data_IF_750307482487
#
_entry.id   IF_750307482487
#
_cell.length_a   1.000
_cell.length_b   1.000
_cell.length_c   1.000
_cell.angle_alpha   90.00
_cell.angle_beta   90.00
_cell.angle_gamma   90.00
#
_symmetry.space_group_name_H-M   'P 1'
#
loop_
_entity.id
_entity.type
_entity.pdbx_description
1 polymer ?
#
# COMPACT_ATOMS: atom_id res chain seq x y z
N UNK A 1 -0.52 -18.67 -49.39
CA UNK A 1 0.68 -17.86 -49.09
C UNK A 1 0.74 -16.55 -48.20
N UNK A 2 -0.32 -16.89 -46.67
CA UNK A 2 -1.10 -15.91 -46.08
C UNK A 2 -0.53 -15.66 -44.32
N UNK A 3 0.70 -16.63 -44.38
CA UNK A 3 0.29 -17.34 -42.92
C UNK A 3 1.63 -16.54 -41.55
N UNK A 4 2.24 -15.92 -43.20
CA UNK A 4 3.57 -15.09 -42.56
C UNK A 4 3.16 -13.30 -41.97
N UNK A 5 2.19 -12.95 -42.39
CA UNK A 5 1.87 -11.78 -42.49
C UNK A 5 1.20 -11.51 -41.25
N UNK A 6 0.28 -12.56 -40.69
CA UNK A 6 -0.40 -12.40 -39.58
C UNK A 6 0.68 -12.75 -38.66
N UNK A 7 1.55 -13.86 -38.54
CA UNK A 7 2.35 -14.00 -37.32
C UNK A 7 3.65 -12.90 -37.04
N UNK A 8 3.99 -11.69 -37.98
CA UNK A 8 4.77 -10.68 -38.01
C UNK A 8 4.19 -9.73 -37.48
N UNK A 9 2.45 -9.33 -37.90
CA UNK A 9 1.86 -8.42 -37.40
C UNK A 9 1.64 -8.89 -35.56
N UNK A 10 1.67 -10.08 -35.42
CA UNK A 10 1.16 -10.15 -34.01
C UNK A 10 2.89 -10.63 -32.91
N UNK A 11 3.84 -10.58 -33.96
CA UNK A 11 4.90 -10.11 -33.34
C UNK A 11 5.50 -9.02 -33.21
N UNK A 12 4.78 -7.78 -34.05
CA UNK A 12 5.43 -6.58 -34.27
C UNK A 12 4.43 -5.40 -33.08
N UNK A 13 3.34 -6.45 -33.09
CA UNK A 13 2.47 -5.45 -32.10
C UNK A 13 2.35 -5.73 -30.72
N UNK A 14 3.28 -6.77 -30.03
CA UNK A 14 3.25 -7.37 -28.75
C UNK A 14 4.31 -7.28 -29.05
N UNK A 15 5.53 -6.18 -29.35
CA UNK A 15 5.74 -5.65 -27.51
C UNK A 15 6.32 -4.35 -27.76
N UNK A 16 5.10 -3.26 -27.55
CA UNK A 16 5.34 -1.48 -26.89
C UNK A 16 4.65 -0.74 -26.10
N UNK A 17 4.08 -1.85 -25.15
CA UNK A 17 3.60 -1.81 -24.01
C UNK A 17 4.34 -2.29 -22.89
N UNK A 18 5.35 -2.39 -22.98
CA UNK A 18 5.76 -2.97 -21.72
C UNK A 18 7.16 -1.90 -21.10
N UNK A 19 5.77 -1.25 -20.28
CA UNK A 19 6.83 -0.44 -19.26
C UNK A 19 6.67 -1.97 -17.63
N UNK A 20 7.99 -2.22 -17.67
CA UNK A 20 8.48 -3.82 -17.42
C UNK A 20 7.28 -3.63 -16.06
N UNK A 21 6.32 -5.04 -16.00
CA UNK A 21 5.49 -5.09 -14.94
C UNK A 21 6.31 -5.02 -13.92
N UNK A 22 5.98 -4.36 -12.64
CA UNK A 22 6.83 -4.17 -11.50
C UNK A 22 6.79 -5.65 -11.00
N UNK A 23 7.54 -5.90 -10.21
CA UNK A 23 7.99 -7.97 -9.18
C UNK A 23 7.19 -7.08 -8.04
N UNK A 24 6.67 -8.22 -7.15
CA UNK A 24 6.15 -8.24 -6.26
C UNK A 24 7.04 -7.80 -5.19
N UNK A 25 8.34 -7.90 -5.08
CA UNK A 25 9.14 -7.61 -4.53
C UNK A 25 9.35 -6.14 -4.47
N UNK A 26 9.66 -5.66 -6.05
CA UNK A 26 9.57 -4.09 -5.73
C UNK A 26 8.65 -3.24 -4.97
N UNK A 27 7.23 -3.91 -5.45
CA UNK A 27 6.05 -3.20 -4.86
C UNK A 27 6.15 -3.05 -3.71
N UNK A 28 6.11 -4.41 -3.08
CA UNK A 28 6.24 -4.23 -1.02
C UNK A 28 7.40 -3.36 -1.20
N UNK A 29 8.48 -3.45 -1.60
CA UNK A 29 10.04 -2.53 -0.81
C UNK A 29 9.44 -1.42 -0.98
N UNK A 30 8.87 -0.57 -2.11
CA UNK A 30 7.89 0.99 -2.73
C UNK A 30 7.17 1.00 -1.18
N UNK A 31 5.76 0.25 -0.93
CA UNK A 31 4.78 0.27 -0.43
C UNK A 31 5.42 0.57 1.51
N UNK A 32 6.79 -0.13 1.40
CA UNK A 32 7.09 -0.50 2.78
C UNK A 32 8.23 0.90 3.15
N UNK A 33 8.03 1.93 2.18
CA UNK A 33 8.22 3.56 2.43
C UNK A 33 7.70 3.80 2.86
N UNK A 34 5.91 3.58 3.08
CA UNK A 34 5.31 4.85 3.22
C UNK A 34 4.57 4.54 5.09
N UNK A 35 4.57 5.81 5.31
CA UNK A 35 3.94 6.01 6.75
C UNK A 35 2.04 4.90 6.66
N UNK A 36 2.04 3.89 7.60
CA UNK A 36 1.18 2.73 7.80
C UNK A 36 -0.19 3.44 7.69
N UNK A 37 -0.22 4.79 8.17
CA UNK A 37 -1.52 5.29 7.95
C UNK A 37 -1.73 5.46 6.39
N UNK A 38 -0.80 6.29 5.61
CA UNK A 38 -0.91 6.42 4.02
C UNK A 38 -1.43 5.47 3.59
N UNK A 39 -0.39 3.85 3.85
CA UNK A 39 -0.64 2.79 3.25
C UNK A 39 -1.94 2.18 3.47
N UNK A 40 -2.88 2.50 4.89
CA UNK A 40 -4.05 1.78 4.52
C UNK A 40 -5.24 2.62 4.08
N UNK A 41 -4.90 4.16 4.36
CA UNK A 41 -5.68 5.31 3.23
C UNK A 41 -5.89 4.77 1.73
N UNK A 42 -4.39 4.54 1.05
CA UNK A 42 -3.91 3.81 -0.49
C UNK A 42 -5.18 2.71 -0.44
N UNK A 43 -4.97 1.61 0.22
CA UNK A 43 -5.56 0.56 -0.08
C UNK A 43 -7.11 0.81 0.01
N UNK A 44 -7.54 1.62 0.88
CA UNK A 44 -9.09 1.60 0.87
C UNK A 44 -9.31 2.56 -0.55
N UNK A 45 -8.71 3.58 -0.84
CA UNK A 45 -8.67 4.45 -1.68
C UNK A 45 -8.89 3.44 -3.17
N UNK A 46 -8.09 2.60 -3.29
CA UNK A 46 -7.80 1.92 -3.87
C UNK A 46 -9.01 1.08 -4.00
N UNK A 47 -9.68 0.13 -3.31
CA UNK A 47 -10.56 -0.61 -3.31
C UNK A 47 -12.29 -0.06 -3.26
N UNK A 48 -12.38 1.14 -2.74
CA UNK A 48 -13.97 1.31 -2.17
C UNK A 48 -14.11 3.13 -3.15
N UNK A 49 -12.79 3.55 -3.45
CA UNK A 49 -12.72 4.86 -4.76
C UNK A 49 -13.01 6.14 -3.63
N UNK A 50 -12.58 7.01 -3.86
CA UNK A 50 -13.04 8.24 -2.89
C UNK A 50 -14.71 8.03 -2.83
N UNK A 51 -15.00 8.76 -1.55
CA UNK A 51 -16.61 8.80 -1.80
C UNK A 51 -16.90 10.07 -2.62
N UNK A 52 -18.14 9.77 -3.34
CA UNK A 52 -18.83 10.67 -4.39
C UNK A 52 -19.26 12.18 -3.79
N UNK A 53 -19.71 12.02 -2.43
CA UNK A 53 -20.20 12.54 -1.45
C UNK A 53 -19.14 13.45 -0.50
N UNK A 54 -18.69 14.96 -0.20
CA UNK A 54 -17.88 15.49 0.30
C UNK A 54 -17.40 15.14 1.47
N UNK A 55 -19.14 14.17 2.17
CA UNK A 55 -19.11 14.10 3.40
C UNK A 55 -18.23 12.67 3.42
N UNK A 56 -17.43 13.12 3.64
CA UNK A 56 -15.98 11.62 3.37
C UNK A 56 -15.88 11.39 5.06
N UNK A 57 -15.85 10.51 5.52
CA UNK A 57 -15.51 9.69 7.22
C UNK A 57 -14.34 9.16 7.06
N UNK A 58 -13.18 8.85 5.75
CA UNK A 58 -12.58 7.67 6.40
C UNK A 58 -11.09 8.38 5.71
N UNK A 59 -10.00 8.25 5.93
CA UNK A 59 -8.58 8.53 6.17
C UNK A 59 -8.26 8.18 4.18
N UNK A 60 -8.85 7.57 3.35
CA UNK A 60 -8.73 7.39 2.41
C UNK A 60 -9.60 8.63 1.57
N UNK A 61 -10.35 9.56 2.18
CA UNK A 61 -10.82 10.53 1.47
C UNK A 61 -10.00 11.75 1.62
N UNK A 62 -9.79 11.15 2.83
CA UNK A 62 -8.16 12.65 3.39
C UNK A 62 -7.59 12.30 1.85
N UNK A 63 -6.86 10.84 1.97
CA UNK A 63 -6.01 10.88 0.89
C UNK A 63 -6.37 11.50 -0.35
N UNK A 64 -7.45 11.44 -0.89
CA UNK A 64 -8.27 11.90 -2.42
C UNK A 64 -7.93 13.66 -2.07
N UNK A 65 -8.65 14.17 -1.25
CA UNK A 65 -8.33 15.60 -1.10
C UNK A 65 -6.63 15.73 -1.30
N UNK A 66 -5.79 15.31 0.17
CA UNK A 66 -4.57 15.43 -0.34
C UNK A 66 -3.87 15.53 -2.09
N UNK A 67 -4.25 14.55 -2.91
CA UNK A 67 -3.92 14.23 -4.04
C UNK A 67 -4.51 15.46 -4.94
N UNK A 68 -5.62 15.64 -4.80
CA UNK A 68 -6.66 17.06 -5.46
C UNK A 68 -5.77 18.38 -5.14
N UNK A 69 -5.61 18.61 -3.72
CA UNK A 69 -5.17 19.77 -3.62
C UNK A 69 -3.51 19.94 -4.13
N UNK A 70 -2.77 18.76 -3.97
CA UNK A 70 -1.55 18.91 -3.89
C UNK A 70 -0.44 20.10 -3.24
N UNK A 71 0.17 20.73 -3.87
CA UNK A 71 1.33 21.83 -3.42
C UNK A 71 -0.23 22.96 -2.56
N UNK A 72 -1.33 23.16 -2.85
CA UNK A 72 -2.50 23.91 -2.09
C UNK A 72 -2.69 22.84 -0.73
N UNK A 73 -2.33 21.81 -0.30
CA UNK A 73 -3.19 21.62 0.60
C UNK A 73 -3.00 22.38 1.77
N UNK A 74 -1.11 22.92 2.20
CA UNK A 74 -0.79 23.32 3.30
C UNK A 74 -2.01 24.71 3.60
N UNK A 75 -1.98 25.17 2.78
CA UNK A 75 -3.16 26.57 2.34
C UNK A 75 -4.50 26.04 2.78
N UNK A 76 -5.03 24.98 2.49
CA UNK A 76 -6.31 24.76 2.52
C UNK A 76 -6.35 23.90 4.01
N UNK A 77 -5.83 23.05 4.46
CA UNK A 77 -5.45 23.06 5.75
C UNK A 77 -5.71 24.32 6.99
N UNK A 78 -4.86 25.18 6.88
CA UNK A 78 -4.28 26.61 7.43
C UNK A 78 -6.07 27.33 7.24
N UNK A 79 -6.58 27.53 6.22
CA UNK A 79 -8.19 27.96 6.04
C UNK A 79 -8.62 27.13 7.01
N UNK A 80 -8.57 25.48 6.78
CA UNK A 80 -9.76 25.06 7.94
C UNK A 80 -9.70 24.48 8.80
N UNK A 81 -8.30 25.30 9.87
CA UNK A 81 -7.52 25.44 10.63
C UNK A 81 -8.26 26.32 10.92
N UNK A 82 -8.60 27.56 10.40
CA UNK A 82 -8.87 29.32 11.26
C UNK A 82 -10.55 29.28 10.80
N UNK A 83 -11.18 28.70 9.85
CA UNK A 83 -12.82 28.64 9.91
C UNK A 83 -13.30 28.82 10.68
N UNK A 84 -13.40 28.20 12.04
CA UNK A 84 -14.17 28.83 12.98
C UNK A 84 -13.91 30.05 13.63
N UNK A 85 -12.82 30.80 13.58
CA UNK A 85 -12.66 32.05 14.01
C UNK A 85 -13.46 33.27 13.20
N UNK A 86 -14.47 34.12 13.15
CA UNK A 86 -15.23 34.78 12.55
C UNK A 86 -14.70 35.89 12.39
N UNK A 87 -13.58 36.31 13.33
CA UNK A 87 -12.48 37.34 12.17
C UNK A 87 -11.72 37.05 11.33
N UNK A 88 -11.58 35.88 11.09
CA UNK A 88 -10.76 35.36 10.17
C UNK A 88 -11.20 34.63 9.38
N UNK A 89 -12.49 34.70 8.66
CA UNK A 89 -13.77 34.96 7.55
C UNK A 89 -13.30 36.04 6.70
N UNK A 90 -13.31 37.04 6.75
CA UNK A 90 -12.55 38.25 5.87
C UNK A 90 -11.23 37.49 5.19
N UNK A 91 -10.29 37.12 5.55
CA UNK A 91 -9.28 36.83 5.36
C UNK A 91 -9.10 35.57 4.69
N UNK A 92 -10.06 34.67 4.92
CA UNK A 92 -9.96 32.62 4.12
C UNK A 92 -10.71 33.90 2.96
N UNK A 93 -11.37 34.22 3.09
CA UNK A 93 -12.57 34.31 1.80
C UNK A 93 -11.73 35.77 1.34
N UNK A 94 -10.51 36.13 1.23
CA UNK A 94 -9.85 36.88 0.59
C UNK A 94 -8.62 36.07 -0.09
N UNK A 95 -8.23 35.14 0.73
CA UNK A 95 -7.12 34.30 0.31
C UNK A 95 -7.50 33.55 -1.15
N UNK A 96 -8.63 32.78 -0.78
CA UNK A 96 -9.49 31.85 -1.84
C UNK A 96 -9.58 32.57 -2.89
N UNK A 97 -9.79 33.98 -2.85
CA UNK A 97 -10.50 34.53 -4.08
C UNK A 97 -9.09 35.21 -4.44
N UNK A 98 -7.98 35.55 -3.50
CA UNK A 98 -6.43 35.60 -4.16
C UNK A 98 -5.74 34.42 -5.41
N UNK A 99 -5.92 33.22 -4.84
CA UNK A 99 -5.92 32.24 -5.58
C UNK A 99 -6.46 31.58 -6.41
N UNK A 100 -7.46 32.16 -6.96
CA UNK A 100 -8.35 32.09 -7.91
C UNK A 100 -7.46 32.08 -9.44
N UNK A 101 -6.57 30.58 -10.00
CA UNK A 101 -6.57 30.08 -10.86
C UNK A 101 -6.95 29.34 -11.26
N UNK A 102 -6.67 29.29 -12.57
CA UNK A 102 -7.61 27.89 -13.47
C UNK A 102 -7.69 26.44 -13.01
N UNK A 103 -6.46 26.08 -11.98
CA UNK A 103 -6.54 25.11 -11.46
C UNK A 103 -7.19 25.08 -10.04
N UNK A 104 -7.58 25.87 -9.24
CA UNK A 104 -8.01 26.02 -8.15
C UNK A 104 -9.62 26.44 -8.31
N UNK A 105 -9.87 26.49 -9.66
CA UNK A 105 -11.41 26.98 -9.66
C UNK A 105 -11.94 25.55 -10.12
N UNK A 106 -11.64 24.16 -9.97
CA UNK A 106 -12.37 22.98 -10.13
C UNK A 106 -12.22 22.66 -9.20
N UNK A 107 -11.65 22.89 -8.18
CA UNK A 107 -11.63 21.92 -6.35
C UNK A 107 -12.12 23.65 -5.51
N UNK A 108 -12.62 24.32 -5.71
CA UNK A 108 -13.31 25.52 -5.31
C UNK A 108 -14.30 24.97 -4.23
N UNK A 109 -15.56 24.15 -4.96
CA UNK A 109 -16.24 23.77 -4.37
C UNK A 109 -16.09 22.89 -3.70
N UNK A 110 -14.97 21.78 -3.26
CA UNK A 110 -14.94 20.72 -2.10
C UNK A 110 -14.15 21.70 -1.13
N UNK A 111 -13.09 22.96 -1.29
CA UNK A 111 -12.66 23.64 -0.82
C UNK A 111 -13.48 24.85 0.51
N UNK A 112 -14.63 25.18 -0.24
CA UNK A 112 -16.09 25.52 0.51
C UNK A 112 -16.64 24.99 1.53
N UNK A 113 -16.83 23.26 0.66
CA UNK A 113 -17.70 22.69 1.60
C UNK A 113 -16.70 22.05 3.11
N UNK A 114 -15.51 21.81 2.80
CA UNK A 114 -14.22 21.94 4.24
C UNK A 114 -14.73 22.84 4.99
N UNK A 115 -14.39 24.01 4.71
CA UNK A 115 -14.61 25.45 5.53
C UNK A 115 -16.17 25.06 6.21
N UNK A 116 -16.77 25.18 5.49
CA UNK A 116 -18.28 25.30 6.26
C UNK A 116 -18.34 24.08 7.15
N UNK A 117 -18.02 23.12 6.72
CA UNK A 117 -17.42 21.68 7.88
C UNK A 117 -17.09 21.96 9.21
N UNK A 118 -15.59 22.69 8.73
CA UNK A 118 -14.95 23.33 9.88
C UNK A 118 -15.44 24.50 10.49
N UNK A 119 -16.38 25.07 10.30
CA UNK A 119 -17.01 25.77 11.08
C UNK A 119 -18.19 25.40 11.95
N UNK A 120 -18.89 24.49 11.33
CA UNK A 120 -19.68 23.54 12.61
C UNK A 120 -19.67 21.67 12.94
N UNK A 121 -18.64 21.78 13.61
CA UNK A 121 -18.12 20.24 14.08
C UNK A 121 -19.09 19.80 15.08
N UNK A 122 -20.42 20.51 15.33
CA UNK A 122 -20.78 19.99 16.26
C UNK A 122 -22.23 19.89 15.77
N UNK A 123 -22.26 20.21 14.03
CA UNK A 123 -23.48 19.72 13.51
C UNK A 123 -23.49 18.03 13.35
N UNK A 124 -24.74 17.65 12.73
CA UNK A 124 -25.34 15.95 12.21
C UNK A 124 -24.36 15.62 10.99
N UNK A 125 -23.39 16.41 10.49
CA UNK A 125 -22.48 16.45 9.27
C UNK A 125 -21.01 16.63 9.34
N UNK A 126 -20.56 16.64 10.81
CA UNK A 126 -18.90 16.40 11.52
C UNK A 126 -18.53 15.25 11.69
N UNK A 127 -18.30 14.40 10.40
CA UNK A 127 -17.67 12.97 10.22
C UNK A 127 -17.07 13.26 9.92
N UNK A 128 -16.04 14.20 9.01
CA UNK A 128 -14.84 14.38 8.67
C UNK A 128 -13.28 14.47 9.31
N UNK A 129 -12.97 13.14 8.61
CA UNK A 129 -11.42 12.66 9.98
C UNK A 129 -10.56 14.07 10.09
N UNK A 130 -10.49 15.28 10.59
CA UNK A 130 -9.88 16.15 10.31
C UNK A 130 -8.76 16.00 11.26
N UNK A 131 -8.57 14.88 12.12
CA UNK A 131 -7.01 14.33 12.89
C UNK A 131 -6.60 13.55 11.93
N UNK A 132 -6.54 13.12 10.57
CA UNK A 132 -5.83 13.06 9.12
C UNK A 132 -5.10 14.25 8.70
N UNK A 133 -5.84 15.18 8.84
CA UNK A 133 -4.97 16.30 8.08
C UNK A 133 -3.95 16.63 8.18
N UNK A 134 -3.22 16.25 9.63
CA UNK A 134 -1.52 16.67 9.66
C UNK A 134 -0.83 15.97 9.24
N UNK A 135 -1.23 14.27 9.42
CA UNK A 135 -0.66 13.44 8.35
C UNK A 135 -1.17 13.39 6.69
N UNK A 136 -1.88 13.82 6.53
CA UNK A 136 -1.91 14.43 5.28
C UNK A 136 -1.06 15.33 4.48
N UNK A 137 -0.71 16.63 5.13
CA UNK A 137 0.38 17.30 5.39
C UNK A 137 2.01 16.54 5.45
N UNK A 138 1.70 15.52 6.05
CA UNK A 138 3.20 15.06 6.21
C UNK A 138 3.84 13.91 5.35
N UNK A 139 2.39 13.23 4.86
CA UNK A 139 2.61 12.57 3.37
C UNK A 139 2.66 13.54 2.47
N UNK A 140 2.80 15.12 1.99
CA UNK A 140 2.83 15.96 1.26
C UNK A 140 4.64 16.32 1.45
N UNK A 141 5.04 16.53 2.85
CA UNK A 141 6.16 17.10 2.92
C UNK A 141 7.12 15.96 2.54
N UNK A 142 6.84 14.40 2.94
CA UNK A 142 7.69 13.26 2.64
C UNK A 142 7.57 12.69 1.36
N UNK A 143 6.64 13.73 0.56
CA UNK A 143 6.93 13.55 -1.47
C UNK A 143 6.43 12.30 -1.54
N UNK A 144 5.04 11.39 -0.63
CA UNK A 144 4.91 10.33 -1.19
C UNK A 144 3.51 10.65 -1.73
N UNK A 145 3.21 11.29 -1.73
CA UNK A 145 1.89 11.71 -2.90
C UNK A 145 1.74 11.25 -4.33
N UNK A 146 2.75 11.55 -4.83
CA UNK A 146 2.97 11.51 -6.42
C UNK A 146 3.07 9.61 -6.33
N UNK A 147 3.89 8.83 -5.23
CA UNK A 147 3.84 7.41 -5.39
C UNK A 147 2.45 7.04 -4.86
N UNK A 148 2.08 7.35 -4.25
CA UNK A 148 0.59 6.54 -3.75
C UNK A 148 -0.19 7.03 -5.17
N UNK A 149 -0.30 7.92 -6.17
CA UNK A 149 -1.10 8.59 -7.33
C UNK A 149 -0.73 7.54 -8.56
N UNK A 150 0.42 6.84 -8.71
CA UNK A 150 1.14 5.90 -9.36
C UNK A 150 0.64 4.59 -8.81
N UNK A 151 0.46 4.46 -7.80
CA UNK A 151 -0.08 3.31 -7.42
C UNK A 151 -1.62 2.87 -7.46
N UNK A 152 -2.40 3.97 -7.28
CA UNK A 152 -3.69 4.32 -7.77
C UNK A 152 -4.17 3.84 -9.08
N UNK A 153 -3.21 4.84 -9.86
CA UNK A 153 -3.39 4.36 -11.21
C UNK A 153 -2.49 3.02 -11.81
N UNK A 154 -2.00 2.47 -11.06
CA UNK A 154 -1.12 0.96 -11.53
C UNK A 154 -2.07 -0.30 -10.91
N UNK A 155 -2.62 0.01 -9.96
CA UNK A 155 -3.25 -1.11 -9.04
C UNK A 155 -3.92 -1.98 -9.84
N UNK A 156 -4.59 -2.02 -10.46
CA UNK A 156 -5.23 -3.33 -11.63
C UNK A 156 -4.35 -3.80 -12.67
N UNK A 157 -2.97 -3.35 -12.46
CA UNK A 157 -2.12 -3.81 -13.57
C UNK A 157 -2.00 -5.32 -12.86
N UNK A 158 -1.13 -6.37 -13.63
CA UNK A 158 -0.47 -7.44 -13.22
C UNK A 158 1.10 -7.06 -12.90
N UNK A 159 1.47 -7.63 -11.86
CA UNK A 159 2.88 -8.11 -11.42
C UNK A 159 3.62 -8.68 -12.54
N UNK A 160 4.34 -8.83 -12.23
CA UNK A 160 5.52 -9.78 -13.15
C UNK A 160 5.50 -10.92 -13.42
N UNK A 161 4.44 -11.27 -11.97
CA UNK A 161 4.08 -12.87 -11.42
C UNK A 161 2.68 -13.14 -11.97
N UNK A 162 2.21 -13.95 -12.59
CA UNK A 162 0.93 -14.88 -13.08
C UNK A 162 0.00 -14.42 -12.07
N UNK A 163 -1.31 -13.92 -12.52
CA UNK A 163 -2.14 -14.24 -11.70
C UNK A 163 -2.23 -12.76 -10.55
N UNK A 164 -1.17 -12.67 -10.28
CA UNK A 164 -1.16 -11.75 -9.00
C UNK A 164 -1.10 -10.02 -9.59
N UNK A 165 -2.27 -9.32 -8.89
CA UNK A 165 -2.47 -8.05 -8.84
C UNK A 165 -1.41 -7.01 -8.20
N UNK A 166 -1.04 -5.90 -8.55
CA UNK A 166 -0.15 -5.02 -8.05
C UNK A 166 -1.27 -4.43 -6.58
N UNK A 167 -1.92 -4.62 -6.46
CA UNK A 167 -3.08 -4.22 -5.36
C UNK A 167 -3.16 -5.31 -4.47
N UNK A 168 -2.84 -6.30 -4.70
CA UNK A 168 -2.71 -7.56 -3.34
C UNK A 168 -1.82 -7.39 -2.88
N UNK A 169 -0.33 -7.07 -3.53
CA UNK A 169 0.58 -6.83 -2.99
C UNK A 169 0.81 -5.54 -1.80
N UNK A 170 0.12 -4.71 -2.29
CA UNK A 170 -0.45 -3.36 -1.56
C UNK A 170 -1.05 -3.84 -0.27
N UNK A 171 -1.62 -4.84 -0.42
CA UNK A 171 -2.70 -5.22 0.69
C UNK A 171 -2.30 -6.20 1.56
N UNK A 172 -1.28 -6.68 0.81
CA UNK A 172 -0.11 -7.54 1.27
C UNK A 172 0.79 -6.73 2.42
N UNK A 173 1.34 -5.59 1.74
CA UNK A 173 2.15 -4.98 2.50
C UNK A 173 1.30 -4.10 3.72
N UNK A 174 0.25 -3.81 3.68
CA UNK A 174 -0.26 -3.17 4.97
C UNK A 174 -0.86 -4.62 5.67
N UNK A 175 -0.73 -5.75 5.28
CA UNK A 175 -1.28 -6.92 6.32
C UNK A 175 -0.40 -7.66 7.58
N UNK A 176 1.28 -7.21 6.58
CA UNK A 176 2.24 -7.89 6.84
C UNK A 176 2.82 -6.79 7.96
N UNK A 177 2.32 -5.51 7.87
CA UNK A 177 3.02 -4.37 8.43
C UNK A 177 4.42 -3.39 8.20
N UNK A 178 5.24 -2.80 8.96
CA UNK A 178 6.77 -2.37 8.52
C UNK A 178 7.59 -3.67 8.93
N UNK A 179 7.41 -4.50 10.13
CA UNK A 179 8.33 -5.24 10.67
C UNK A 179 8.30 -6.28 10.03
N UNK A 180 7.34 -7.47 9.70
CA UNK A 180 7.04 -8.39 8.95
C UNK A 180 7.34 -8.15 7.72
N UNK A 181 7.01 -7.22 6.77
CA UNK A 181 7.33 -6.66 5.09
C UNK A 181 9.05 -6.30 5.21
N UNK A 182 9.55 -5.83 6.42
CA UNK A 182 11.33 -5.62 6.54
C UNK A 182 12.09 -6.86 6.63
N UNK A 183 11.32 -7.69 6.90
CA UNK A 183 11.94 -9.42 7.44
C UNK A 183 11.52 -9.84 5.72
N UNK A 184 10.39 -10.10 5.54
CA UNK A 184 9.81 -10.65 4.08
C UNK A 184 11.09 -10.21 2.96
N UNK A 185 11.46 -8.65 2.99
CA UNK A 185 12.39 -8.07 1.79
C UNK A 185 13.56 -8.50 1.73
N UNK A 186 14.30 -8.84 3.57
CA UNK A 186 15.38 -9.36 4.11
C UNK A 186 15.52 -10.71 3.59
N UNK A 187 14.52 -11.74 3.68
CA UNK A 187 14.43 -12.90 3.18
C UNK A 187 14.80 -13.02 1.56
N UNK A 188 14.15 -12.08 1.00
CA UNK A 188 14.77 -11.87 -0.21
C UNK A 188 16.30 -11.37 -0.95
N UNK A 189 16.52 -10.19 0.04
CA UNK A 189 17.22 -9.64 -0.67
C UNK A 189 18.95 -10.04 -0.33
N UNK A 190 18.80 -10.92 1.07
CA UNK A 190 20.09 -11.52 1.62
C UNK A 190 21.29 -12.17 0.82
N UNK A 191 22.35 -12.21 0.47
CA UNK A 191 23.55 -12.62 -0.48
C UNK A 191 23.46 -14.20 -0.05
N UNK A 192 23.52 -15.36 -0.43
CA UNK A 192 22.71 -14.92 -2.22
C UNK A 192 21.91 -14.30 -2.25
N UNK A 193 21.45 -13.48 -3.26
CA UNK A 193 19.68 -13.20 -3.39
C UNK A 193 19.01 -13.54 -4.32
N UNK A 194 17.78 -13.98 -3.27
CA UNK A 194 16.78 -15.37 -3.51
C UNK A 194 16.47 -15.31 -5.16
N UNK A 195 16.46 -16.27 -5.81
CA UNK A 195 16.22 -16.40 -7.58
C UNK A 195 14.63 -16.55 -7.75
N UNK A 196 14.47 -16.01 -8.61
CA UNK A 196 13.22 -16.00 -9.11
C UNK A 196 12.27 -17.06 -8.78
N UNK A 197 12.05 -18.41 -8.62
CA UNK A 197 11.59 -19.29 -8.18
C UNK A 197 11.34 -19.03 -6.90
N UNK A 198 12.15 -18.98 -5.70
CA UNK A 198 11.74 -18.55 -4.80
C UNK A 198 11.13 -17.18 -3.94
N UNK A 199 11.56 -16.41 -5.21
CA UNK A 199 10.41 -15.34 -4.58
C UNK A 199 9.05 -15.40 -5.02
N UNK A 200 8.44 -15.93 -6.43
CA UNK A 200 7.01 -16.57 -6.54
C UNK A 200 6.48 -17.20 -5.56
N UNK A 201 7.53 -18.37 -5.40
CA UNK A 201 6.82 -19.18 -4.30
C UNK A 201 6.67 -18.26 -3.19
N UNK A 202 7.24 -17.83 -2.38
CA UNK A 202 7.26 -16.85 -1.18
C UNK A 202 6.19 -15.69 -1.19
N UNK A 203 6.12 -15.46 -1.74
CA UNK A 203 5.15 -14.19 -2.58
C UNK A 203 3.70 -14.65 -2.56
N UNK A 204 3.53 -15.97 -3.47
CA UNK A 204 2.34 -16.73 -3.50
C UNK A 204 2.11 -17.74 -1.93
N UNK A 205 3.06 -17.53 -1.30
CA UNK A 205 3.04 -18.72 0.05
C UNK A 205 2.20 -17.49 1.10
N UNK A 206 2.83 -16.02 1.26
CA UNK A 206 2.17 -14.87 1.89
C UNK A 206 1.19 -14.37 1.60
N UNK A 207 0.19 -14.45 0.12
CA UNK A 207 -0.71 -14.08 -0.58
C UNK A 207 -1.77 -14.85 0.18
N UNK A 208 -1.79 -16.27 0.70
CA UNK A 208 -2.40 -17.14 0.58
C UNK A 208 -2.35 -17.24 2.30
N UNK A 209 -1.75 -17.09 3.01
CA UNK A 209 -1.60 -16.71 4.91
C UNK A 209 -2.93 -15.95 5.28
N UNK A 210 -3.93 -16.45 5.78
CA UNK A 210 -4.80 -15.69 6.46
C UNK A 210 -4.47 -14.79 7.86
N UNK A 211 -4.19 -13.10 7.56
CA UNK A 211 -4.13 -12.80 8.51
C UNK A 211 -5.02 -12.46 9.70
N UNK A 212 -6.49 -13.08 9.10
CA UNK A 212 -7.54 -12.64 10.15
C UNK A 212 -7.89 -13.83 11.14
N UNK A 213 -6.77 -14.66 11.29
CA UNK A 213 -6.55 -15.56 12.37
C UNK A 213 -5.18 -15.39 13.34
N UNK A 214 -5.17 -14.81 14.48
CA UNK A 214 -4.49 -14.61 15.43
C UNK A 214 -3.16 -15.65 15.54
N UNK A 215 -3.54 -16.80 15.73
CA UNK A 215 -2.37 -18.25 15.26
C UNK A 215 -1.52 -18.28 14.26
N UNK A 216 -1.99 -17.88 13.47
CA UNK A 216 -1.50 -17.97 11.73
C UNK A 216 -0.80 -16.59 12.04
N UNK A 217 -1.13 -15.41 12.18
CA UNK A 217 -0.73 -14.26 12.56
C UNK A 217 1.10 -14.21 13.30
N UNK A 218 0.65 -15.11 14.56
CA UNK A 218 1.64 -15.86 15.56
C UNK A 218 2.54 -16.55 14.95
N UNK A 219 2.26 -17.39 14.66
CA UNK A 219 2.91 -18.57 13.41
C UNK A 219 3.93 -17.52 12.13
N UNK A 220 3.55 -16.89 11.31
CA UNK A 220 4.38 -16.38 10.32
C UNK A 220 5.31 -15.46 11.02
N UNK A 221 4.78 -14.58 12.38
CA UNK A 221 5.95 -14.27 12.60
C UNK A 221 7.23 -14.60 12.86
N UNK A 222 7.09 -15.83 13.70
CA UNK A 222 7.83 -17.17 13.96
C UNK A 222 8.93 -17.02 13.07
N UNK A 223 8.25 -17.41 12.19
CA UNK A 223 8.99 -17.98 10.51
C UNK A 223 9.72 -17.02 9.83
N UNK A 224 9.00 -15.57 10.19
CA UNK A 224 9.77 -14.66 9.19
C UNK A 224 10.67 -13.88 10.23
N UNK A 225 10.79 -14.21 11.49
CA UNK A 225 12.26 -13.44 12.55
C UNK A 225 13.17 -15.03 12.65
N UNK A 226 13.25 -16.21 12.11
CA UNK A 226 14.14 -17.27 12.13
C UNK A 226 15.42 -16.42 10.71
N UNK A 227 16.56 -17.18 11.36
CA UNK A 227 17.34 -16.87 10.39
C UNK A 227 17.57 -16.81 9.30
N UNK A 228 17.75 -16.25 8.13
CA UNK A 228 17.26 -16.35 7.07
C UNK A 228 17.74 -17.15 5.98
N UNK A 229 19.26 -17.60 6.63
CA UNK A 229 20.12 -18.90 5.79
C UNK A 229 18.81 -20.20 6.37
N UNK A 230 18.47 -20.21 7.77
CA UNK A 230 17.18 -21.29 8.44
C UNK A 230 16.16 -21.07 7.28
N UNK A 231 15.62 -20.12 7.71
CA UNK A 231 14.10 -19.83 6.70
C UNK A 231 14.11 -20.30 5.53
N UNK A 232 15.23 -19.76 4.68
CA UNK A 232 15.63 -20.37 3.14
C UNK A 232 15.36 -21.58 3.08
N UNK A 233 16.28 -22.71 4.22
CA UNK A 233 16.09 -23.78 3.47
C UNK A 233 14.91 -24.51 4.28
N UNK A 234 14.53 -24.41 5.22
CA UNK A 234 12.57 -24.54 5.70
C UNK A 234 12.34 -24.67 4.23
N UNK A 235 12.14 -23.44 4.11
CA UNK A 235 10.97 -23.21 3.17
C UNK A 235 10.99 -23.72 1.61
N UNK A 236 12.44 -23.63 1.32
CA UNK A 236 12.66 -24.18 0.35
C UNK A 236 12.29 -25.92 0.08
N UNK A 237 12.46 -26.53 0.88
CA UNK A 237 11.49 -27.73 1.42
C UNK A 237 10.45 -28.11 1.54
N UNK A 238 9.55 -26.69 2.21
CA UNK A 238 8.18 -27.27 2.31
C UNK A 238 7.34 -27.21 0.94
N UNK A 239 6.72 -27.97 0.71
CA UNK A 239 5.70 -27.88 -0.53
C UNK A 239 4.46 -27.62 0.29
N UNK A 240 3.71 -27.09 -1.00
CA UNK A 240 2.10 -26.85 -0.93
C UNK A 240 1.43 -26.72 -1.82
N UNK A 241 -0.30 -26.87 -2.12
CA UNK A 241 -0.90 -26.64 -3.01
C UNK A 241 -1.07 -25.04 -3.18
N UNK A 242 -1.05 -24.50 -3.49
CA UNK A 242 -1.59 -22.70 -4.29
C UNK A 242 -3.04 -22.84 -3.79
N UNK A 243 -3.65 -23.51 -2.06
CA UNK A 243 -4.74 -23.03 -1.58
C UNK A 243 -4.70 -22.43 -0.08
N UNK A 244 -5.46 -21.72 0.65
CA UNK A 244 -4.90 -21.29 2.02
C UNK A 244 -5.40 -22.12 2.93
N UNK A 245 -5.55 -23.52 3.27
CA UNK A 245 -5.64 -25.09 3.55
C UNK A 245 -4.04 -25.45 3.68
N UNK A 246 -3.54 -25.25 2.68
CA UNK A 246 -2.28 -26.40 2.32
C UNK A 246 -1.05 -25.39 2.74
N UNK A 247 -1.54 -23.84 2.59
CA UNK A 247 -0.03 -22.95 3.06
C UNK A 247 -0.34 -22.86 4.89
N UNK A 248 -1.54 -22.76 5.38
CA UNK A 248 -1.65 -22.96 6.72
C UNK A 248 -1.00 -24.11 7.31
N UNK A 249 -1.14 -25.55 6.79
CA UNK A 249 -0.71 -26.81 6.98
C UNK A 249 1.18 -26.60 6.82
N UNK A 250 1.20 -25.70 5.85
CA UNK A 250 3.02 -25.97 5.25
C UNK A 250 3.52 -24.75 6.21
N UNK A 251 2.98 -23.63 6.82
CA UNK A 251 3.35 -23.12 8.05
C UNK A 251 3.79 -23.03 9.18
N UNK A 252 3.07 -24.02 9.26
CA UNK A 252 2.91 -25.23 11.08
C UNK A 252 3.87 -26.13 10.37
N UNK A 253 4.31 -26.78 9.56
CA UNK A 253 5.53 -27.71 9.34
C UNK A 253 6.86 -27.03 9.39
N UNK A 254 6.89 -25.57 8.88
CA UNK A 254 8.33 -24.66 8.68
C UNK A 254 8.33 -24.20 10.24
N UNK A 255 7.35 -23.77 11.35
CA UNK A 255 7.49 -23.48 12.50
C UNK A 255 7.80 -24.23 13.14
N UNK A 256 7.27 -25.74 12.80
CA UNK A 256 8.39 -27.17 13.47
C UNK A 256 9.69 -27.24 13.02
N UNK A 257 9.62 -26.91 11.60
CA UNK A 257 11.35 -27.52 11.68
C UNK A 257 12.09 -26.84 11.65
N UNK A 258 12.07 -25.05 11.88
CA UNK A 258 12.92 -24.10 12.56
C UNK A 258 13.30 -24.31 13.46
N UNK A 259 11.96 -24.60 14.72
CA UNK A 259 12.66 -24.81 15.88
C UNK A 259 13.36 -25.90 16.42
N UNK A 260 13.15 -26.75 15.66
CA UNK A 260 14.31 -27.81 15.49
C UNK A 260 15.55 -27.99 15.24
N UNK A 261 15.67 -27.10 13.78
CA UNK A 261 17.47 -26.78 13.56
C UNK A 261 17.73 -25.47 14.72
N UNK A 262 16.85 -25.10 15.00
CA UNK A 262 17.76 -24.29 16.13
C UNK A 262 18.11 -24.46 17.30
N UNK A 263 16.96 -25.94 17.41
CA UNK A 263 17.23 -26.45 19.00
C UNK A 263 18.88 -27.65 18.77
N UNK A 264 19.02 -27.98 17.11
CA UNK A 264 20.38 -28.67 17.36
C UNK A 264 21.37 -27.97 17.24
N UNK A 265 21.56 -26.26 16.45
CA UNK A 265 22.68 -25.67 16.67
C UNK A 265 22.84 -25.33 17.69
N UNK A 266 22.05 -24.75 19.19
CA UNK A 266 22.54 -24.79 20.26
C UNK A 266 23.11 -26.15 21.15
N UNK A 267 22.37 -27.05 20.74
CA UNK A 267 23.00 -28.42 21.49
C UNK A 267 24.42 -28.46 21.39
N UNK A 268 24.66 -28.29 20.17
CA UNK A 268 26.30 -28.36 19.74
C UNK A 268 27.06 -27.47 19.81
N UNK A 269 26.99 -26.32 20.59
CA UNK A 269 28.08 -25.32 20.93
C UNK A 269 27.54 -25.13 22.28
N UNK A 270 27.52 -25.83 23.44
CA UNK A 270 27.55 -26.54 24.64
C UNK A 270 28.19 -27.33 24.25
#
# INVERSE_FOLDING_TARGET
MFSWFLAVILALYVPFFTHSAKSPFQIVTEANRFPPGLLVALNQLIEQGPNPDVDAHADKDVLSHALIFGSLLPDVIDWIKHARDPSKQKWIHSLISYYFVKQLKQYLPLIHRLIEKAQNPNGANSKYPWEILDDAKAWLDGGFLPRAAQFIKEAGHQTDQDGVDQHDILILAQKLGQQLTNNAINIIQEIPTADKPFQEKFFLFLLLVNFSNYDTYVLLNSILTLKIPIFRIVFNKARFLPTKSSVRSALQRIAESGAMVLLEINSRSS
#
